data_IF_399177397621
#
_entry.id   IF_399177397621
#
_cell.length_a   1.000
_cell.length_b   1.000
_cell.length_c   1.000
_cell.angle_alpha   90.00
_cell.angle_beta   90.00
_cell.angle_gamma   90.00
#
_symmetry.space_group_name_H-M   'P 1'
#
loop_
_entity.id
_entity.type
_entity.pdbx_description
1 polymer ?
#
# COMPACT_ATOMS: atom_id res chain seq x y z
N UNK A 1 -27.72 -18.69 -12.21
CA UNK A 1 -26.55 -17.50 -12.35
C UNK A 1 -25.04 -18.07 -11.94
N UNK A 2 -24.36 -18.03 -12.58
CA UNK A 2 -22.68 -18.16 -12.48
C UNK A 2 -22.41 -17.87 -10.88
N UNK A 3 -22.50 -18.98 -10.22
CA UNK A 3 -21.51 -18.69 -8.85
C UNK A 3 -20.41 -17.74 -8.50
N UNK A 4 -19.07 -18.30 -9.76
CA UNK A 4 -18.09 -17.61 -9.94
C UNK A 4 -17.69 -15.83 -10.05
N UNK A 5 -18.97 -15.86 -11.61
CA UNK A 5 -19.33 -14.31 -11.45
C UNK A 5 -20.42 -13.25 -10.75
N UNK A 6 -20.55 -13.60 -9.59
CA UNK A 6 -21.00 -13.30 -8.55
C UNK A 6 -20.70 -13.02 -7.48
N UNK A 7 -19.76 -14.00 -7.19
CA UNK A 7 -18.65 -13.80 -6.48
C UNK A 7 -18.03 -12.48 -7.00
N UNK A 8 -17.48 -12.95 -8.14
CA UNK A 8 -16.25 -11.34 -8.82
C UNK A 8 -17.10 -9.98 -8.63
N UNK A 9 -18.26 -9.96 -8.90
CA UNK A 9 -18.81 -8.53 -9.28
C UNK A 9 -19.25 -8.33 -7.73
N UNK A 10 -19.14 -8.71 -6.65
CA UNK A 10 -19.13 -8.28 -5.45
C UNK A 10 -17.78 -8.32 -5.32
N UNK A 11 -17.11 -9.35 -5.17
CA UNK A 11 -15.29 -8.78 -4.94
C UNK A 11 -14.89 -7.18 -5.64
N UNK A 12 -15.06 -6.74 -6.77
CA UNK A 12 -15.10 -5.85 -7.35
C UNK A 12 -15.75 -4.72 -6.85
N UNK A 13 -17.28 -4.78 -6.25
CA UNK A 13 -18.17 -3.90 -5.51
C UNK A 13 -17.36 -3.60 -4.63
N UNK A 14 -16.49 -4.45 -3.69
CA UNK A 14 -16.62 -4.05 -2.15
C UNK A 14 -15.08 -3.55 -2.18
N UNK A 15 -13.93 -4.27 -3.46
CA UNK A 15 -12.73 -3.21 -3.88
C UNK A 15 -13.12 -1.43 -4.19
N UNK A 16 -13.83 -1.21 -4.77
CA UNK A 16 -14.44 -0.15 -5.11
C UNK A 16 -14.63 0.75 -3.75
N UNK A 17 -16.00 0.16 -2.80
CA UNK A 17 -15.69 0.78 -1.39
C UNK A 17 -14.56 1.19 -1.05
N UNK A 18 -13.91 0.16 -0.62
CA UNK A 18 -12.44 0.06 -0.13
C UNK A 18 -11.70 1.29 -0.45
N UNK A 19 -11.60 1.15 -1.92
CA UNK A 19 -10.98 2.55 -2.71
C UNK A 19 -11.35 3.97 -2.47
N UNK A 20 -12.54 3.97 -2.86
CA UNK A 20 -12.87 5.28 -2.01
C UNK A 20 -12.77 5.45 -0.46
N UNK A 21 -13.27 4.69 0.35
CA UNK A 21 -12.44 4.89 1.94
C UNK A 21 -11.12 5.56 2.06
N UNK A 22 -10.09 4.12 1.32
CA UNK A 22 -9.04 4.73 1.40
C UNK A 22 -8.26 6.34 1.12
N UNK A 23 -8.63 6.40 -0.60
CA UNK A 23 -9.24 7.81 -0.97
C UNK A 23 -9.35 8.73 0.22
N UNK A 24 -10.30 8.62 1.08
CA UNK A 24 -11.16 9.37 1.69
C UNK A 24 -9.52 9.56 2.97
N UNK A 25 -8.76 9.07 3.39
CA UNK A 25 -8.06 8.59 4.27
C UNK A 25 -6.59 9.45 3.77
N UNK A 26 -6.78 9.21 2.69
CA UNK A 26 -5.75 10.05 1.56
C UNK A 26 -5.43 11.60 1.49
N UNK A 27 -7.18 12.30 1.31
CA UNK A 27 -7.19 13.47 0.95
C UNK A 27 -7.13 13.91 2.43
N UNK A 28 -7.66 13.09 3.96
CA UNK A 28 -7.74 13.93 4.83
C UNK A 28 -5.84 14.00 5.44
N UNK A 29 -5.08 12.92 4.77
CA UNK A 29 -3.34 12.98 5.12
C UNK A 29 -3.09 14.43 4.55
N UNK A 30 -3.51 14.53 2.92
CA UNK A 30 -3.16 15.40 2.31
C UNK A 30 -3.51 17.30 3.22
N UNK A 31 -4.26 17.14 3.60
CA UNK A 31 -4.88 18.10 3.89
C UNK A 31 -4.67 18.18 5.39
N UNK A 32 -4.22 17.26 6.29
CA UNK A 32 -3.28 18.07 7.53
C UNK A 32 -1.83 18.10 7.21
N UNK A 33 -1.53 17.51 6.33
CA UNK A 33 0.03 17.85 6.14
C UNK A 33 -0.14 18.91 5.37
N UNK A 34 -1.18 19.75 4.71
CA UNK A 34 -0.54 21.25 3.80
C UNK A 34 -1.23 22.24 5.41
N UNK A 35 -2.28 21.91 6.36
CA UNK A 35 -2.65 22.46 7.37
C UNK A 35 -1.11 22.85 8.62
N UNK A 36 -0.60 21.77 8.53
CA UNK A 36 0.56 21.52 9.98
C UNK A 36 -0.14 21.10 10.69
N UNK A 37 -1.21 20.40 10.68
CA UNK A 37 -2.07 19.78 12.16
C UNK A 37 -0.87 18.54 12.43
N UNK A 38 -0.91 18.85 13.95
CA UNK A 38 0.23 17.45 14.54
C UNK A 38 -0.53 16.00 14.39
N UNK A 39 0.24 14.91 13.92
CA UNK A 39 -0.41 13.70 14.25
C UNK A 39 0.31 13.26 15.50
N UNK A 40 -1.27 12.30 16.06
CA UNK A 40 -2.35 12.25 15.86
C UNK A 40 -3.37 13.14 16.14
N UNK A 41 -4.05 13.24 14.93
CA UNK A 41 -5.84 14.24 14.83
C UNK A 41 -7.20 13.41 15.35
N UNK A 42 -7.99 14.70 16.22
CA UNK A 42 -8.89 13.11 15.86
C UNK A 42 -9.82 13.28 14.89
N UNK A 43 -9.86 13.73 13.31
CA UNK A 43 -10.44 13.76 12.26
C UNK A 43 -9.38 12.98 11.71
N UNK A 44 -8.27 12.12 11.77
CA UNK A 44 -7.47 11.46 11.03
C UNK A 44 -7.83 9.94 11.36
N UNK A 45 -8.51 9.25 10.81
CA UNK A 45 -8.35 7.94 10.94
C UNK A 45 -7.55 6.82 10.88
N UNK A 46 -6.03 6.96 10.67
CA UNK A 46 -5.44 6.07 11.14
C UNK A 46 -4.25 6.14 12.51
N UNK A 47 -3.60 5.25 13.33
CA UNK A 47 -3.33 5.23 14.10
C UNK A 47 -1.82 6.18 13.63
N UNK A 48 -1.41 6.42 15.36
CA UNK A 48 -0.13 7.30 15.46
C UNK A 48 1.22 6.73 14.90
N UNK A 49 0.97 5.38 14.81
CA UNK A 49 1.98 4.59 14.02
C UNK A 49 2.49 4.25 13.45
N UNK A 50 0.95 5.10 12.33
CA UNK A 50 0.82 5.11 10.81
C UNK A 50 2.67 5.59 10.44
N UNK A 51 2.87 4.87 9.10
CA UNK A 51 3.10 3.89 8.30
C UNK A 51 3.78 2.64 9.25
N UNK A 52 4.27 2.59 10.05
CA UNK A 52 4.78 1.24 10.67
C UNK A 52 4.73 0.84 11.87
N UNK A 53 5.16 -0.20 12.42
CA UNK A 53 4.72 -0.89 13.67
C UNK A 53 3.05 -1.86 14.06
N UNK A 54 3.02 -2.06 15.17
CA UNK A 54 1.84 -2.90 14.72
C UNK A 54 0.59 -1.85 14.73
N UNK A 55 -0.94 -2.17 13.70
CA UNK A 55 -1.69 -1.47 13.68
C UNK A 55 -2.89 -2.52 13.28
N UNK A 56 -3.85 -2.61 13.21
CA UNK A 56 -5.04 -3.30 12.77
C UNK A 56 -6.29 -1.90 12.75
N UNK A 57 -6.62 -1.74 11.65
CA UNK A 57 -7.88 -0.61 11.32
C UNK A 57 -8.79 -1.79 10.55
N UNK A 58 -10.17 -1.23 11.32
CA UNK A 58 -11.46 -1.97 10.50
C UNK A 58 -12.35 -0.99 10.04
N UNK A 59 -12.99 -1.65 8.84
CA UNK A 59 -14.28 -0.67 8.51
C UNK A 59 -15.24 -1.88 7.91
N UNK A 60 -16.35 -1.44 8.41
CA UNK A 60 -17.51 -2.55 7.93
C UNK A 60 -18.09 -1.89 6.70
N UNK A 61 -18.44 -2.35 5.92
CA UNK A 61 -19.10 -2.18 4.58
C UNK A 61 -20.52 -3.22 4.37
N UNK A 62 -21.10 -2.24 4.26
CA UNK A 62 -23.19 -2.42 3.65
C UNK A 62 -23.92 -1.85 2.31
N UNK A 63 -24.45 -3.16 1.86
CA UNK A 63 -24.81 -2.25 0.69
C UNK A 63 -25.85 -3.64 0.27
N UNK A 64 -26.98 -3.17 -0.30
CA UNK A 64 -28.00 -3.89 -0.90
C UNK A 64 -28.49 -3.96 -2.32
N UNK A 65 -28.57 -5.19 -2.92
CA UNK A 65 -28.33 -5.79 -4.41
C UNK A 65 -29.49 -5.77 -4.22
N UNK A 66 -30.84 -5.32 -5.31
CA UNK A 66 -32.33 -5.57 -5.58
C UNK A 66 -32.40 -6.29 -7.06
N UNK A 67 -32.93 -7.22 -7.10
CA UNK A 67 -33.41 -8.57 -7.85
C UNK A 67 -35.03 -8.02 -8.47
N UNK A 68 -35.63 -7.40 -8.96
CA UNK A 68 -37.15 -7.41 -9.06
C UNK A 68 -37.55 -7.01 -7.60
N UNK A 69 -38.48 -7.79 -7.33
CA UNK A 69 -38.59 -7.92 -5.66
C UNK A 69 -38.25 -8.62 -4.81
N UNK A 70 -36.97 -8.91 -5.17
CA UNK A 70 -35.70 -9.75 -4.07
C UNK A 70 -34.64 -8.87 -3.50
N UNK A 71 -34.06 -8.94 -2.56
CA UNK A 71 -33.08 -8.27 -2.00
C UNK A 71 -31.66 -9.14 -1.50
N UNK A 72 -30.78 -8.52 -1.69
CA UNK A 72 -29.61 -9.63 -0.97
C UNK A 72 -29.06 -8.40 -0.05
N UNK A 73 -28.54 -8.39 0.98
CA UNK A 73 -27.81 -7.55 2.01
C UNK A 73 -26.63 -8.02 2.11
N UNK A 74 -25.38 -7.39 1.74
CA UNK A 74 -24.01 -7.30 1.70
C UNK A 74 -23.49 -6.68 2.90
N UNK A 75 -22.76 -7.56 3.67
CA UNK A 75 -21.77 -7.02 5.10
C UNK A 75 -20.60 -7.79 4.94
N UNK A 76 -19.68 -6.70 4.80
CA UNK A 76 -17.88 -7.23 4.93
C UNK A 76 -17.65 -6.67 5.69
N UNK A 77 -16.81 -6.70 6.52
CA UNK A 77 -15.70 -6.40 7.43
C UNK A 77 -14.59 -6.35 6.46
N UNK A 78 -13.93 -5.24 6.43
CA UNK A 78 -12.47 -5.08 6.00
C UNK A 78 -11.48 -4.78 7.40
N UNK A 79 -10.29 -5.13 6.89
CA UNK A 79 -9.16 -4.90 7.94
C UNK A 79 -7.88 -4.36 6.99
N UNK A 80 -7.22 -3.30 7.73
CA UNK A 80 -6.07 -3.10 6.77
C UNK A 80 -4.91 -2.89 8.38
N UNK A 81 -3.74 -3.96 7.53
CA UNK A 81 -2.83 -3.89 8.36
C UNK A 81 -1.46 -3.86 8.10
N UNK A 82 -0.45 -3.65 9.29
CA UNK A 82 0.92 -3.81 9.07
C UNK A 82 1.42 -4.94 9.30
N UNK A 83 1.89 -5.85 8.44
CA UNK A 83 2.64 -7.28 8.61
C UNK A 83 4.04 -6.81 8.85
N UNK A 84 4.68 -7.20 10.01
CA UNK A 84 5.97 -6.73 9.92
C UNK A 84 7.21 -8.15 9.27
N UNK A 85 8.31 -8.32 8.99
CA UNK A 85 9.09 -9.17 8.44
C UNK A 85 9.09 -10.83 9.36
N UNK A 86 8.72 -11.53 8.75
CA UNK A 86 7.84 -12.83 9.48
C UNK A 86 9.17 -13.98 9.61
N UNK A 87 10.22 -13.57 8.60
CA UNK A 87 11.64 -14.11 8.46
C UNK A 87 12.43 -14.58 7.49
N UNK A 88 14.06 -13.53 7.93
CA UNK A 88 14.88 -14.35 6.62
C UNK A 88 15.21 -12.79 5.71
N UNK A 89 17.00 -12.78 5.30
CA UNK A 89 17.30 -11.49 4.62
C UNK A 89 15.98 -11.22 3.19
N UNK A 90 15.60 -11.91 2.74
CA UNK A 90 14.81 -11.81 1.78
C UNK A 90 13.14 -11.46 2.07
N UNK A 91 12.52 -11.54 2.98
CA UNK A 91 11.29 -11.81 3.47
C UNK A 91 10.39 -10.13 3.56
N UNK A 92 10.27 -9.67 2.65
CA UNK A 92 9.30 -8.45 2.25
C UNK A 92 8.39 -8.29 3.87
N UNK A 93 8.61 -6.65 3.95
CA UNK A 93 7.25 -5.96 4.79
C UNK A 93 6.19 -5.49 3.71
N UNK A 94 5.05 -5.86 4.49
CA UNK A 94 3.36 -5.74 3.87
C UNK A 94 2.38 -5.10 4.66
N UNK A 95 1.95 -4.21 4.07
CA UNK A 95 0.50 -3.88 4.18
C UNK A 95 -0.59 -4.52 3.14
N UNK A 96 -1.34 -5.41 4.34
CA UNK A 96 -2.73 -5.64 3.55
C UNK A 96 -3.85 -4.84 3.69
N UNK A 97 -5.38 -4.87 3.02
CA UNK A 97 -6.90 -4.61 3.40
C UNK A 97 -6.64 -6.36 2.59
N UNK A 98 -7.87 -6.59 3.91
CA UNK A 98 -8.58 -7.85 3.36
C UNK A 98 -9.64 -7.60 3.74
N UNK A 99 -10.61 -8.56 3.54
CA UNK A 99 -12.26 -8.97 4.04
C UNK A 99 -12.16 -10.63 3.86
N UNK A 100 -11.92 -11.11 5.25
CA UNK A 100 -11.42 -12.62 5.40
C UNK A 100 -10.42 -13.30 5.02
N UNK A 101 -10.67 -13.91 4.20
CA UNK A 101 -9.41 -14.43 3.99
C UNK A 101 -9.03 -13.95 2.17
N UNK A 102 -9.90 -12.82 2.01
CA UNK A 102 -9.76 -12.11 0.11
C UNK A 102 -9.23 -11.11 0.90
N UNK A 103 -8.03 -10.84 -0.27
CA UNK A 103 -7.04 -10.12 -0.44
C UNK A 103 -7.58 -8.37 -1.53
N UNK A 104 -7.54 -7.59 -1.05
CA UNK A 104 -8.34 -6.60 -1.41
C UNK A 104 -7.21 -5.34 -2.05
N UNK A 105 -6.55 -5.27 -0.95
CA UNK A 105 -4.89 -4.73 -1.52
C UNK A 105 -3.75 -5.27 -0.19
N UNK A 106 -3.11 -5.12 -1.43
CA UNK A 106 -1.26 -5.50 -1.27
C UNK A 106 -0.66 -4.19 -1.83
N UNK A 107 0.58 -3.85 -0.58
CA UNK A 107 1.67 -2.60 -0.73
C UNK A 107 3.09 -3.73 -0.34
N UNK A 108 3.99 -4.26 -1.03
CA UNK A 108 5.16 -4.45 -0.12
C UNK A 108 6.34 -3.73 -0.48
N UNK A 109 7.33 -4.63 0.75
CA UNK A 109 8.68 -4.00 0.25
C UNK A 109 9.73 -4.79 0.43
N UNK A 110 10.39 -4.51 -0.98
CA UNK A 110 11.34 -5.37 -1.17
C UNK A 110 12.30 -5.90 0.26
N UNK A 111 12.46 -7.04 0.62
CA UNK A 111 13.73 -7.84 1.82
C UNK A 111 14.81 -7.00 1.58
N UNK A 112 15.75 -6.71 0.32
CA UNK A 112 16.58 -6.12 0.25
C UNK A 112 16.86 -4.95 0.65
N UNK A 113 15.49 -4.01 0.70
CA UNK A 113 15.50 -2.46 0.43
C UNK A 113 15.56 -2.03 2.07
N UNK A 114 14.63 -3.03 2.93
CA UNK A 114 14.43 -2.90 4.32
C UNK A 114 15.50 -4.16 5.39
N UNK A 115 16.68 -3.40 5.39
CA UNK A 115 17.91 -3.61 5.69
C UNK A 115 17.40 -4.37 7.65
N UNK A 116 18.61 -5.54 8.07
CA UNK A 116 18.43 -6.46 9.13
C UNK A 116 18.13 -5.51 10.25
N UNK A 117 18.48 -4.21 10.22
CA UNK A 117 17.99 -2.96 11.10
C UNK A 117 16.73 -2.56 11.37
N UNK A 118 15.60 -2.66 10.03
CA UNK A 118 14.84 -2.69 10.68
C UNK A 118 14.42 -1.07 9.88
N UNK A 119 15.38 -0.67 9.05
CA UNK A 119 15.48 0.78 8.76
C UNK A 119 15.56 0.74 7.24
N UNK A 120 14.44 1.41 6.42
CA UNK A 120 14.74 2.13 5.03
C UNK A 120 16.10 2.97 4.56
N UNK A 121 16.45 2.80 3.66
CA UNK A 121 17.68 3.47 3.28
C UNK A 121 17.15 5.26 3.20
N UNK A 122 15.81 5.43 3.27
CA UNK A 122 15.28 6.75 3.68
C UNK A 122 13.98 6.95 3.93
N UNK A 123 13.23 7.92 4.50
CA UNK A 123 11.91 7.99 4.71
C UNK A 123 11.25 7.41 4.66
N UNK A 124 10.06 7.01 4.63
CA UNK A 124 8.74 6.36 3.77
C UNK A 124 7.61 7.28 4.29
N UNK A 125 7.21 7.98 4.21
CA UNK A 125 5.86 8.28 4.21
C UNK A 125 4.85 8.22 3.96
N UNK A 126 3.67 8.10 4.95
CA UNK A 126 2.42 7.54 4.97
C UNK A 126 1.21 7.64 3.66
N UNK A 127 1.68 8.92 3.10
CA UNK A 127 0.87 9.11 1.76
C UNK A 127 1.51 8.22 0.75
N UNK A 128 2.97 7.29 0.63
CA UNK A 128 3.39 6.92 -0.27
C UNK A 128 3.15 5.23 -0.01
N UNK A 129 2.23 4.90 1.39
CA UNK A 129 1.55 3.10 1.42
C UNK A 129 0.12 3.38 1.19
N UNK A 130 -0.62 4.75 1.24
CA UNK A 130 -1.73 5.04 0.82
C UNK A 130 -1.81 4.77 -0.71
N UNK A 131 -1.00 5.60 -1.49
CA UNK A 131 -0.33 5.90 -2.87
C UNK A 131 -0.19 4.60 -3.47
N UNK A 132 0.25 3.56 -2.72
CA UNK A 132 0.69 2.16 -3.33
C UNK A 132 -0.33 1.31 -3.09
N UNK A 133 -1.66 1.18 -1.90
CA UNK A 133 -2.55 0.89 -1.71
C UNK A 133 -3.67 1.14 -2.81
N UNK A 134 -3.60 2.23 -2.81
CA UNK A 134 -5.05 2.74 -4.11
C UNK A 134 -4.21 2.44 -5.52
N UNK A 135 -3.19 2.56 -5.71
CA UNK A 135 -3.02 1.43 -6.68
C UNK A 135 -2.60 0.42 -7.27
N UNK A 136 -2.94 -0.51 -5.82
CA UNK A 136 -3.14 -1.53 -5.86
C UNK A 136 -4.37 -2.36 -5.85
N UNK A 137 -5.23 -1.63 -5.35
CA UNK A 137 -6.71 -1.87 -5.70
C UNK A 137 -7.38 -1.31 -6.71
N UNK A 138 -6.91 0.03 -7.23
CA UNK A 138 -7.55 -0.37 -9.22
C UNK A 138 -6.99 -1.45 -9.68
N UNK A 139 -5.23 -1.58 -9.92
CA UNK A 139 -5.07 -2.76 -10.62
C UNK A 139 -5.41 -3.92 -10.29
N UNK A 140 -6.24 -4.58 -9.34
CA UNK A 140 -6.28 -5.59 -8.36
C UNK A 140 -4.53 -6.13 -8.48
N UNK A 141 -3.42 -5.83 -8.48
CA UNK A 141 -2.30 -6.77 -8.74
C UNK A 141 -1.56 -5.93 -7.14
N UNK A 142 -0.70 -7.02 -6.57
CA UNK A 142 0.22 -6.26 -5.67
C UNK A 142 1.05 -4.34 -6.61
N UNK A 143 1.11 -3.98 -5.17
CA UNK A 143 2.49 -2.94 -5.54
C UNK A 143 3.79 -3.15 -4.71
N UNK A 144 4.96 -2.92 -5.24
CA UNK A 144 5.94 -3.30 -4.80
C UNK A 144 6.92 -2.09 -4.77
N UNK A 145 7.37 -1.66 -3.66
CA UNK A 145 8.68 -0.86 -3.42
C UNK A 145 9.85 -1.82 -3.55
N UNK A 146 10.96 -1.96 -5.07
CA UNK A 146 11.72 -2.27 -5.16
C UNK A 146 13.13 -1.68 -5.28
N UNK A 147 14.15 -1.84 -5.63
CA UNK A 147 15.51 -1.02 -5.74
C UNK A 147 15.95 -1.40 -7.55
N UNK A 148 16.79 -0.58 -7.95
CA UNK A 148 17.78 -1.06 -8.94
C UNK A 148 18.76 -0.31 -8.91
N UNK A 149 20.07 -0.84 -9.32
CA UNK A 149 21.31 0.07 -9.65
C UNK A 149 21.54 0.40 -11.07
N UNK A 150 22.15 1.37 -11.20
CA UNK A 150 23.24 2.14 -12.10
C UNK A 150 24.56 2.53 -12.04
N UNK A 151 25.28 1.27 -12.43
CA UNK A 151 26.67 1.59 -12.51
C UNK A 151 27.18 2.98 -12.95
N UNK A 152 27.72 4.03 -12.74
CA UNK A 152 28.24 5.26 -13.72
C UNK A 152 29.43 4.85 -14.45
N UNK A 153 29.97 4.92 -15.57
CA UNK A 153 30.82 5.19 -16.46
C UNK A 153 32.01 5.56 -15.91
N UNK A 154 33.34 4.60 -15.82
CA UNK A 154 34.77 4.74 -15.03
C UNK A 154 34.91 6.39 -15.33
N UNK A 155 35.18 7.42 -15.13
CA UNK A 155 35.87 8.93 -15.19
C UNK A 155 35.16 9.77 -14.52
N UNK A 156 33.49 9.76 -14.40
CA UNK A 156 32.78 10.81 -14.48
C UNK A 156 33.02 11.36 -12.52
N UNK A 157 33.32 10.77 -12.04
CA UNK A 157 33.57 11.47 -10.45
C UNK A 157 34.46 10.61 -9.40
N UNK A 158 34.90 11.70 -8.39
CA UNK A 158 35.78 10.60 -7.09
C UNK A 158 34.90 10.62 -6.29
N UNK A 159 34.68 9.38 -6.05
CA UNK A 159 33.88 8.59 -4.69
C UNK A 159 32.14 8.40 -4.81
N UNK A 160 32.10 7.64 -6.22
CA UNK A 160 30.96 7.66 -6.42
C UNK A 160 30.91 6.34 -7.68
N UNK A 161 30.58 5.15 -6.85
CA UNK A 161 30.78 4.17 -8.29
C UNK A 161 29.41 3.90 -8.98
N UNK A 162 28.39 3.79 -8.00
CA UNK A 162 26.78 3.60 -8.75
C UNK A 162 25.60 4.64 -8.06
N UNK A 163 24.67 4.59 -8.65
CA UNK A 163 23.30 5.06 -8.25
C UNK A 163 22.11 4.57 -8.15
N UNK A 164 21.56 3.80 -6.52
CA UNK A 164 20.52 3.35 -6.58
C UNK A 164 19.21 4.03 -6.34
N UNK A 165 18.09 3.65 -7.56
CA UNK A 165 17.14 3.85 -7.20
C UNK A 165 15.98 3.47 -6.63
N UNK A 166 15.13 4.08 -6.02
CA UNK A 166 14.18 3.25 -5.31
C UNK A 166 12.38 3.83 -5.75
N UNK A 167 11.58 2.97 -6.17
CA UNK A 167 10.82 2.77 -6.85
C UNK A 167 9.48 1.90 -6.45
N UNK A 168 8.52 2.57 -6.94
CA UNK A 168 6.81 1.67 -6.55
C UNK A 168 6.69 1.27 -8.11
N UNK A 169 6.14 -0.12 -8.37
CA UNK A 169 6.31 -0.66 -9.51
C UNK A 169 5.10 -1.48 -9.39
N UNK A 170 4.46 -1.93 -10.25
CA UNK A 170 3.71 -3.39 -10.09
C UNK A 170 4.18 -4.69 -10.45
N UNK A 171 3.50 -5.59 -10.74
CA UNK A 171 4.06 -7.02 -10.69
C UNK A 171 5.03 -7.53 -12.34
N UNK A 172 4.23 -5.98 -12.86
CA UNK A 172 4.98 -6.22 -14.41
C UNK A 172 6.10 -5.36 -15.03
N UNK A 173 6.42 -4.61 -13.74
CA UNK A 173 8.25 -3.62 -13.64
C UNK A 173 7.57 -2.66 -14.24
N UNK A 174 6.32 -2.17 -14.42
CA UNK A 174 6.10 -0.98 -14.89
C UNK A 174 6.10 0.07 -13.55
N UNK A 175 6.79 1.09 -13.86
CA UNK A 175 6.92 2.06 -12.80
C UNK A 175 5.95 2.94 -12.59
N UNK A 176 5.54 3.62 -11.71
CA UNK A 176 4.23 4.12 -10.71
C UNK A 176 5.00 5.09 -10.24
N UNK A 177 5.88 5.50 -9.42
CA UNK A 177 6.61 6.19 -8.77
C UNK A 177 7.93 5.82 -8.21
N UNK A 178 8.31 6.77 -8.93
CA UNK A 178 10.48 7.01 -8.18
C UNK A 178 9.92 7.85 -6.43
N UNK A 179 10.62 7.25 -5.87
CA UNK A 179 10.66 7.05 -4.40
C UNK A 179 11.47 8.11 -3.35
N UNK A 180 13.07 7.52 -4.26
CA UNK A 180 13.84 8.44 -3.72
C UNK A 180 15.60 7.81 -4.74
N UNK A 181 16.58 8.47 -4.30
CA UNK A 181 17.78 7.59 -4.64
C UNK A 181 18.55 7.54 -3.71
N UNK A 182 19.42 6.63 -3.96
CA UNK A 182 21.28 6.68 -2.84
C UNK A 182 22.33 6.56 -3.91
N UNK A 183 23.21 7.11 -3.53
CA UNK A 183 24.39 7.31 -4.09
C UNK A 183 25.12 6.47 -3.31
N UNK A 184 25.81 5.14 -4.00
CA UNK A 184 26.66 3.84 -3.90
C UNK A 184 28.07 4.45 -4.21
N UNK A 185 29.04 4.94 -2.94
CA UNK A 185 30.57 5.38 -3.39
C UNK A 185 31.41 4.30 -3.81
#
# INVERSE_FOLDING_TARGET
>A
MNYDAYATAITDELRSWVHLWLAGISASWALHDTLGLPLPHPTYPLPPSFPFGPFLTWQNFEWVHEYGANQIHHRYAVSFAFYGRTSGPDSSVVWKILSGAIELGIFEIAGPIFDARSQLPFPLGSHIVLEALLASLATRRPVRLGSHIIRLPEGERIGTSAVQFFELRTPEQEVIRHVGTRLIP
#
